data_IF_583168344309
#
_entry.id   IF_583168344309
#
_cell.length_a   1.000
_cell.length_b   1.000
_cell.length_c   1.000
_cell.angle_alpha   90.00
_cell.angle_beta   90.00
_cell.angle_gamma   90.00
#
_symmetry.space_group_name_H-M   'P 1'
#
loop_
_entity.id
_entity.type
_entity.pdbx_description
1 polymer ?
#
# COMPACT_ATOMS: atom_id res chain seq x y z
N UNK A 1 12.29 5.78 26.05
CA UNK A 1 11.67 6.66 24.79
C UNK A 1 11.95 6.49 23.31
N UNK A 2 12.76 5.22 22.96
CA UNK A 2 12.70 4.88 21.41
C UNK A 2 11.77 4.26 20.95
N UNK A 3 10.73 3.24 21.83
CA UNK A 3 10.39 2.35 20.94
C UNK A 3 8.91 3.76 20.39
N UNK A 4 8.75 4.32 20.47
CA UNK A 4 7.35 4.93 20.01
C UNK A 4 7.65 5.48 18.01
N UNK A 5 8.91 5.72 18.08
CA UNK A 5 9.33 6.14 16.77
C UNK A 5 9.37 5.13 15.88
N UNK A 6 10.11 3.82 16.56
CA UNK A 6 10.21 2.33 15.55
C UNK A 6 8.97 2.07 15.38
N UNK A 7 7.67 1.90 16.08
CA UNK A 7 6.51 1.79 15.97
C UNK A 7 5.74 2.61 14.92
N UNK A 8 6.04 3.75 15.02
CA UNK A 8 5.65 4.39 13.81
C UNK A 8 6.40 4.73 12.44
N UNK A 9 7.57 4.04 12.21
CA UNK A 9 8.52 4.06 10.93
C UNK A 9 8.97 2.67 10.20
N UNK A 10 8.30 2.10 11.03
CA UNK A 10 8.97 0.15 10.63
C UNK A 10 10.12 -0.14 10.37
N UNK A 11 11.37 1.12 10.74
CA UNK A 11 12.32 0.67 10.53
C UNK A 11 12.91 1.73 9.26
N UNK A 12 12.39 2.06 8.30
CA UNK A 12 12.22 2.54 6.77
C UNK A 12 12.57 3.95 6.95
N UNK A 13 12.48 4.77 8.23
CA UNK A 13 13.13 6.20 8.08
C UNK A 13 15.10 6.18 8.09
N UNK A 14 15.11 4.98 8.31
CA UNK A 14 16.44 4.93 8.20
C UNK A 14 17.37 4.69 6.62
N UNK A 15 15.82 3.87 5.64
CA UNK A 15 16.66 3.80 4.39
C UNK A 15 16.03 4.85 3.53
N UNK A 16 14.79 5.58 3.74
CA UNK A 16 14.39 6.91 3.03
C UNK A 16 15.58 7.58 3.37
N UNK A 17 15.77 7.84 4.54
CA UNK A 17 17.02 8.85 4.95
C UNK A 17 18.21 8.67 4.49
N UNK A 18 18.79 7.02 4.14
CA UNK A 18 20.27 6.81 3.68
C UNK A 18 19.56 6.92 1.84
N UNK A 19 18.33 6.97 1.33
CA UNK A 19 17.98 7.78 -0.02
C UNK A 19 17.96 8.86 -0.25
N UNK A 20 17.50 9.77 1.23
CA UNK A 20 17.24 11.35 0.46
C UNK A 20 18.55 12.00 1.09
N UNK A 21 19.36 11.13 2.08
CA UNK A 21 21.21 11.52 1.74
C UNK A 21 22.30 10.76 0.63
N UNK A 22 21.65 10.18 -0.30
CA UNK A 22 22.32 9.16 -1.57
C UNK A 22 22.02 10.73 -2.26
N UNK A 23 21.15 11.43 -2.72
CA UNK A 23 20.36 12.24 -3.30
C UNK A 23 21.40 13.34 -2.52
N UNK A 24 21.76 13.83 -1.52
CA UNK A 24 21.96 15.35 -1.26
C UNK A 24 23.76 14.81 -0.54
N UNK A 25 24.35 14.95 -0.98
CA UNK A 25 25.75 14.68 -0.30
C UNK A 25 25.67 15.27 1.28
N UNK A 26 26.10 14.48 2.53
CA UNK A 26 26.45 14.65 3.26
C UNK A 26 25.79 15.94 4.25
N UNK A 27 24.86 15.61 5.40
CA UNK A 27 25.58 14.74 6.55
C UNK A 27 24.22 14.78 7.47
N UNK A 28 24.85 14.03 8.72
CA UNK A 28 23.68 14.12 9.93
C UNK A 28 22.16 13.49 9.91
N UNK A 29 22.05 12.26 10.29
CA UNK A 29 21.07 10.73 10.58
C UNK A 29 20.53 11.23 11.81
N UNK A 30 20.64 12.04 12.59
CA UNK A 30 19.85 11.72 14.33
C UNK A 30 19.31 13.44 14.23
N UNK A 31 19.94 14.32 13.32
CA UNK A 31 18.72 15.48 13.59
C UNK A 31 18.02 15.55 12.59
N UNK A 32 17.93 14.89 11.36
CA UNK A 32 16.65 14.80 10.53
C UNK A 32 15.29 14.09 11.08
N UNK A 33 15.65 12.91 11.80
CA UNK A 33 14.92 12.14 12.50
C UNK A 33 13.89 13.48 13.83
N UNK A 34 14.73 14.05 14.06
CA UNK A 34 13.97 15.30 14.86
C UNK A 34 13.45 16.86 13.92
N UNK A 35 13.69 16.95 12.78
CA UNK A 35 12.97 17.82 12.79
C UNK A 35 12.32 17.35 11.31
N UNK A 36 11.34 16.72 11.24
CA UNK A 36 10.08 15.78 10.62
C UNK A 36 9.09 16.59 11.05
N UNK A 37 9.10 18.17 10.28
CA UNK A 37 8.26 19.00 10.03
C UNK A 37 7.59 18.80 8.67
N UNK A 38 6.44 19.60 8.34
CA UNK A 38 5.71 19.30 7.55
C UNK A 38 6.13 19.89 6.22
N UNK A 39 7.59 20.12 6.09
CA UNK A 39 8.21 20.22 4.52
C UNK A 39 8.80 19.16 4.10
N UNK A 40 8.84 18.13 5.12
CA UNK A 40 9.79 17.08 4.71
C UNK A 40 8.61 15.76 4.09
N UNK A 41 6.97 15.96 5.05
CA UNK A 41 5.89 15.18 4.09
C UNK A 41 6.18 15.31 2.65
N UNK A 42 6.17 16.34 2.36
CA UNK A 42 5.97 17.35 0.56
C UNK A 42 7.32 16.13 0.05
N UNK A 43 8.37 16.22 0.55
CA UNK A 43 9.37 15.64 -0.33
C UNK A 43 9.22 14.16 -0.12
N UNK A 44 8.90 13.45 0.65
CA UNK A 44 8.43 12.19 0.51
C UNK A 44 7.14 11.84 -0.14
N UNK A 45 5.96 12.37 -0.06
CA UNK A 45 4.95 12.38 -0.89
C UNK A 45 5.66 12.23 -2.42
N UNK A 46 6.11 13.20 -2.61
CA UNK A 46 6.84 13.40 -3.95
C UNK A 46 7.86 12.11 -4.33
N UNK A 47 8.69 11.71 -3.04
CA UNK A 47 9.59 10.39 -3.80
C UNK A 47 8.80 9.20 -3.99
N UNK A 48 7.71 8.62 -3.20
CA UNK A 48 6.60 7.72 -3.36
C UNK A 48 6.15 7.86 -4.74
N UNK A 49 5.32 8.97 -5.15
CA UNK A 49 4.55 9.17 -6.37
C UNK A 49 5.80 9.60 -7.46
N UNK A 50 6.84 9.41 -7.37
CA UNK A 50 7.77 9.32 -8.39
C UNK A 50 7.88 7.68 -8.64
N UNK A 51 8.68 7.31 -6.78
CA UNK A 51 8.60 5.60 -7.34
C UNK A 51 7.38 5.04 -8.08
N UNK A 52 5.93 5.45 -7.89
CA UNK A 52 4.58 4.95 -8.58
C UNK A 52 4.84 5.43 -10.33
N UNK A 53 5.01 6.39 -10.47
CA UNK A 53 5.26 6.56 -11.80
C UNK A 53 6.06 6.10 -12.65
N UNK A 54 7.37 5.76 -12.07
CA UNK A 54 8.29 5.08 -12.68
C UNK A 54 8.44 2.94 -13.23
N UNK A 55 7.16 2.94 -12.57
CA UNK A 55 6.16 1.54 -12.25
C UNK A 55 5.43 1.55 -13.74
N UNK A 56 5.91 0.29 -14.47
CA UNK A 56 5.05 -0.44 -15.70
C UNK A 56 3.50 0.17 -15.48
N UNK A 57 2.59 0.18 -16.13
CA UNK A 57 1.88 0.42 -16.43
C UNK A 57 0.79 -0.55 -15.56
N UNK A 58 0.83 -1.94 -15.84
CA UNK A 58 0.14 -3.10 -15.50
C UNK A 58 0.69 -2.61 -13.86
N UNK A 59 1.88 -2.19 -13.08
CA UNK A 59 2.26 -2.70 -11.91
C UNK A 59 1.63 -1.98 -11.09
N UNK A 60 1.46 0.37 -12.12
CA UNK A 60 1.09 0.99 -11.34
C UNK A 60 -0.51 0.46 -10.60
N UNK A 61 -0.95 -0.12 -11.57
CA UNK A 61 -2.83 -0.53 -11.97
C UNK A 61 -2.81 -1.23 -10.39
N UNK A 62 -1.95 -3.05 -10.41
CA UNK A 62 -2.35 -3.70 -9.31
C UNK A 62 -1.82 -3.01 -8.24
N UNK A 63 -0.65 -2.33 -7.83
CA UNK A 63 -0.64 -1.38 -6.45
C UNK A 63 -1.61 -0.43 -6.00
N UNK A 64 -2.54 0.17 -6.92
CA UNK A 64 -3.11 1.29 -6.89
C UNK A 64 -4.56 0.13 -6.31
N UNK A 65 -5.37 -0.56 -7.44
CA UNK A 65 -6.54 -1.14 -6.92
C UNK A 65 -6.32 -2.30 -5.77
N UNK A 66 -4.97 -2.71 -5.38
CA UNK A 66 -5.07 -3.54 -3.66
C UNK A 66 -4.77 -2.74 -3.20
N UNK A 67 -4.22 -1.57 -2.96
CA UNK A 67 -4.50 -0.75 -1.70
C UNK A 67 -5.59 -0.44 -1.01
N UNK A 68 -7.09 -0.85 -1.57
CA UNK A 68 -8.14 -0.98 -1.08
C UNK A 68 -7.89 -2.18 0.38
N UNK A 69 -6.93 -2.95 0.10
CA UNK A 69 -7.07 -4.25 1.07
C UNK A 69 -6.08 -4.01 2.44
N UNK A 70 -6.43 -4.21 3.35
CA UNK A 70 -5.31 -3.68 4.43
C UNK A 70 -4.45 -4.67 4.59
N UNK A 71 -4.81 -5.87 4.17
CA UNK A 71 -4.03 -7.12 4.30
C UNK A 71 -4.03 -7.84 3.26
N UNK A 72 -3.35 -8.47 2.29
CA UNK A 72 -3.52 -9.37 0.87
C UNK A 72 -2.55 -10.22 1.13
N UNK A 73 -3.19 -10.94 0.32
CA UNK A 73 -2.20 -12.67 -0.17
C UNK A 73 -2.56 -12.69 -1.37
N UNK A 74 -1.71 -13.37 -2.67
CA UNK A 74 -1.57 -13.84 -3.73
C UNK A 74 -3.16 -14.18 -4.05
N UNK A 75 -3.81 -14.80 -3.42
CA UNK A 75 -4.87 -15.92 -4.11
C UNK A 75 -6.37 -14.16 -3.74
N UNK A 76 -5.90 -13.27 -2.40
CA UNK A 76 -6.80 -12.60 -2.47
C UNK A 76 -6.42 -11.45 -3.84
N UNK A 77 -5.23 -11.87 -4.17
CA UNK A 77 -5.25 -10.36 -5.26
C UNK A 77 -5.86 -10.84 -6.51
N UNK A 78 -5.70 -11.93 -6.75
CA UNK A 78 -6.18 -12.77 -7.95
C UNK A 78 -7.50 -12.60 -7.95
N UNK A 79 -8.67 -12.65 -6.58
CA UNK A 79 -9.69 -12.64 -6.68
C UNK A 79 -10.16 -11.27 -6.86
N UNK A 80 -10.22 -10.71 -6.19
CA UNK A 80 -10.15 -9.27 -6.38
C UNK A 80 -9.76 -8.20 -7.93
N UNK A 81 -8.79 -8.35 -8.23
CA UNK A 81 -8.83 -7.94 -9.45
C UNK A 81 -8.84 -8.85 -10.58
N UNK A 82 -9.27 -10.29 -10.35
CA UNK A 82 -10.23 -11.04 -11.62
C UNK A 82 -8.90 -11.65 -12.48
N UNK A 83 -7.54 -11.59 -11.85
CA UNK A 83 -6.32 -12.37 -12.39
C UNK A 83 -6.88 -13.68 -12.62
N UNK A 84 -5.88 -14.33 -13.60
CA UNK A 84 -5.56 -15.92 -13.37
C UNK A 84 -4.65 -16.55 -12.00
N UNK A 85 -5.17 -17.29 -11.65
CA UNK A 85 -4.62 -17.81 -10.24
C UNK A 85 -3.18 -17.95 -10.11
N UNK A 86 -2.54 -17.74 -9.55
CA UNK A 86 -1.33 -17.72 -9.20
C UNK A 86 -0.03 -16.83 -9.33
N UNK A 87 -1.08 -15.48 -10.21
CA UNK A 87 -0.55 -14.52 -10.69
C UNK A 87 -0.27 -13.13 -9.74
N UNK A 88 -1.25 -12.96 -8.74
CA UNK A 88 -1.20 -12.35 -7.54
C UNK A 88 0.17 -12.50 -6.69
N UNK A 89 0.29 -14.04 -6.20
CA UNK A 89 1.34 -14.13 -5.77
C UNK A 89 2.64 -13.80 -6.64
N UNK A 90 3.07 -14.12 -7.90
CA UNK A 90 3.79 -13.99 -8.41
C UNK A 90 4.48 -12.71 -8.55
N UNK A 91 3.43 -11.50 -8.87
CA UNK A 91 3.39 -10.28 -8.89
C UNK A 91 3.43 -9.69 -7.24
N UNK A 92 3.56 -10.22 -6.52
CA UNK A 92 3.43 -9.59 -4.98
C UNK A 92 4.96 -10.13 -4.57
N UNK A 93 5.58 -11.01 -5.29
CA UNK A 93 7.29 -11.70 -5.17
C UNK A 93 7.70 -10.70 -5.99
N UNK A 94 7.63 -9.89 -7.14
CA UNK A 94 8.59 -9.49 -7.72
C UNK A 94 8.41 -7.95 -7.50
N UNK A 95 7.21 -7.18 -6.52
CA UNK A 95 7.41 -6.37 -5.53
C UNK A 95 8.17 -6.05 -4.43
N UNK A 96 7.75 -7.45 -3.90
CA UNK A 96 9.27 -7.38 -2.68
C UNK A 96 10.42 -7.55 -2.94
N UNK A 97 11.08 -8.39 -4.26
CA UNK A 97 12.35 -8.12 -4.56
C UNK A 97 12.18 -6.86 -4.91
N UNK A 98 11.69 -6.12 -5.81
CA UNK A 98 11.51 -4.70 -6.35
C UNK A 98 12.16 -3.43 -5.14
N UNK A 99 11.69 -4.15 -3.66
CA UNK A 99 11.67 -3.43 -2.40
C UNK A 99 10.57 -1.92 -2.64
N UNK A 100 9.93 -2.33 -3.56
CA UNK A 100 8.76 -1.60 -3.27
C UNK A 100 7.08 -1.39 -2.13
N UNK A 101 7.78 -0.85 -1.19
CA UNK A 101 7.26 -0.79 0.29
C UNK A 101 6.14 -1.68 0.44
N UNK A 102 6.55 -3.10 0.16
CA UNK A 102 5.67 -3.96 0.69
C UNK A 102 6.29 -4.78 1.71
N UNK A 103 5.59 -5.19 2.95
CA UNK A 103 5.57 -5.42 4.17
C UNK A 103 4.92 -6.92 4.25
N UNK A 104 5.79 -8.07 4.78
CA UNK A 104 5.53 -9.40 4.99
C UNK A 104 5.00 -9.54 6.50
N UNK A 105 4.11 -10.25 6.76
CA UNK A 105 3.45 -10.00 7.95
C UNK A 105 3.43 -11.89 8.09
N UNK A 106 3.83 -12.42 7.76
CA UNK A 106 4.47 -13.88 8.26
C UNK A 106 5.44 -14.09 7.76
N UNK A 107 6.17 -15.23 8.63
CA UNK A 107 7.15 -15.49 8.02
C UNK A 107 7.51 -16.51 6.62
N UNK A 108 6.16 -16.81 5.92
CA UNK A 108 5.81 -17.98 4.92
C UNK A 108 5.49 -16.88 4.06
N UNK A 109 5.61 -15.55 4.18
CA UNK A 109 5.65 -14.71 3.08
C UNK A 109 4.41 -14.79 2.07
N UNK A 110 3.02 -15.36 2.72
CA UNK A 110 1.86 -15.35 2.45
C UNK A 110 1.24 -14.14 2.39
N UNK A 111 1.18 -13.26 3.71
CA UNK A 111 0.54 -12.34 3.97
C UNK A 111 1.02 -11.07 3.95
N UNK A 112 0.85 -9.85 3.35
CA UNK A 112 1.62 -8.78 3.05
C UNK A 112 0.61 -7.30 3.35
N UNK A 113 1.26 -6.31 3.28
CA UNK A 113 0.29 -5.02 3.43
C UNK A 113 1.59 -3.69 3.16
N UNK A 114 1.01 -2.94 2.03
CA UNK A 114 1.56 -1.88 1.84
C UNK A 114 2.08 -1.24 3.03
N UNK A 115 3.32 -0.84 3.55
CA UNK A 115 4.10 0.49 4.40
C UNK A 115 3.04 1.33 4.17
N UNK A 116 2.75 2.30 5.61
CA UNK A 116 1.88 3.28 5.66
C UNK A 116 1.55 4.06 4.92
N UNK A 117 3.07 4.76 4.29
CA UNK A 117 2.58 6.55 4.07
C UNK A 117 2.38 5.88 2.26
N UNK A 118 2.58 4.62 1.92
CA UNK A 118 2.61 4.30 0.55
C UNK A 118 1.03 3.47 0.44
N UNK A 119 1.16 3.12 1.23
CA UNK A 119 -0.72 2.37 1.26
C UNK A 119 -1.60 4.00 1.18
N UNK A 120 -1.09 5.09 1.95
CA UNK A 120 -2.37 6.28 1.83
C UNK A 120 -1.47 7.11 0.83
N UNK A 121 -1.09 7.09 -0.11
CA UNK A 121 -0.57 7.62 -1.68
C UNK A 121 -1.23 6.42 -2.49
N UNK A 122 -1.52 5.32 -2.61
CA UNK A 122 -1.94 4.52 -3.30
C UNK A 122 -3.41 4.90 -3.48
N UNK A 123 -3.83 5.08 -1.93
CA UNK A 123 -5.69 5.29 -1.88
C UNK A 123 -5.60 6.67 -2.26
N UNK A 124 -4.58 7.66 -1.86
CA UNK A 124 -5.12 9.12 -2.65
C UNK A 124 -5.56 8.87 -4.00
N UNK A 125 -4.29 8.19 -4.66
CA UNK A 125 -4.30 8.06 -6.26
C UNK A 125 -5.03 7.26 -7.13
N UNK A 126 -6.11 6.46 -6.26
CA UNK A 126 -6.98 5.31 -6.44
C UNK A 126 -8.75 5.95 -6.59
N UNK A 127 -8.50 6.76 -5.42
CA UNK A 127 -9.55 7.96 -5.61
C UNK A 127 -9.70 9.23 -6.43
N UNK A 128 -8.49 9.60 -6.95
CA UNK A 128 -8.13 10.40 -7.97
C UNK A 128 -8.51 10.06 -9.41
N UNK A 129 -8.05 8.83 -9.34
CA UNK A 129 -8.40 7.83 -10.48
C UNK A 129 -9.60 7.85 -11.02
N UNK A 130 -10.23 7.06 -10.04
CA UNK A 130 -11.89 6.46 -9.60
C UNK A 130 -12.63 7.84 -9.64
N UNK A 131 -12.66 8.95 -9.43
CA UNK A 131 -13.30 10.02 -9.36
C UNK A 131 -13.95 10.22 -10.94
N UNK A 132 -13.64 9.48 -11.85
CA UNK A 132 -14.57 8.99 -13.15
C UNK A 132 -15.12 8.41 -12.95
N UNK A 133 -14.95 7.05 -11.87
CA UNK A 133 -15.36 5.56 -11.81
C UNK A 133 -15.59 5.01 -11.05
N UNK A 134 -16.47 5.49 -9.99
CA UNK A 134 -16.64 4.86 -8.31
C UNK A 134 -17.21 3.68 -8.54
N UNK A 135 -18.02 2.93 -9.41
CA UNK A 135 -18.31 1.68 -9.40
C UNK A 135 -17.02 0.63 -9.63
N UNK A 136 -16.44 1.48 -10.27
CA UNK A 136 -14.68 0.26 -10.02
C UNK A 136 -14.24 0.34 -9.21
N UNK A 137 -14.09 1.00 -7.80
CA UNK A 137 -13.82 1.05 -6.80
C UNK A 137 -14.87 -0.36 -5.65
N UNK A 138 -16.25 0.16 -5.51
CA UNK A 138 -17.08 -1.03 -5.12
C UNK A 138 -17.16 -1.97 -5.85
N UNK A 139 -16.45 -2.40 -7.05
CA UNK A 139 -16.12 -3.84 -7.76
C UNK A 139 -15.13 -4.69 -6.56
N UNK A 140 -14.00 -3.83 -6.22
CA UNK A 140 -13.06 -4.18 -5.61
C UNK A 140 -13.22 -4.70 -4.22
N UNK A 141 -14.13 -3.90 -4.14
CA UNK A 141 -14.61 -3.81 -2.69
C UNK A 141 -15.66 -5.43 -2.39
N UNK A 142 -16.49 -5.42 -3.36
CA UNK A 142 -17.78 -6.85 -3.20
C UNK A 142 -16.30 -7.86 -3.27
N UNK A 143 -15.90 -7.77 -4.44
CA UNK A 143 -14.88 -9.20 -4.79
C UNK A 143 -14.38 -9.44 -3.58
N UNK A 144 -13.70 -8.70 -2.78
CA UNK A 144 -12.91 -8.62 -1.60
C UNK A 144 -13.34 -9.34 -0.14
N UNK A 145 -15.07 -8.76 -0.48
CA UNK A 145 -16.44 -9.02 0.49
C UNK A 145 -16.51 -10.64 0.37
N UNK A 146 -16.58 -10.77 -1.31
CA UNK A 146 -17.20 -12.58 -1.10
C UNK A 146 -15.78 -13.56 -1.14
N UNK A 147 -14.33 -12.99 -1.52
CA UNK A 147 -13.51 -13.62 -1.01
C UNK A 147 -13.21 -13.80 0.61
N UNK A 148 -13.51 -12.90 1.08
CA UNK A 148 -13.21 -13.03 2.43
C UNK A 148 -14.37 -13.91 3.03
N UNK A 149 -15.76 -13.69 2.59
CA UNK A 149 -16.74 -14.64 3.18
C UNK A 149 -16.26 -16.10 2.87
N UNK A 150 -15.56 -16.42 1.82
CA UNK A 150 -15.53 -17.73 1.53
C UNK A 150 -14.49 -18.17 2.38
N UNK A 151 -13.44 -17.25 2.95
CA UNK A 151 -12.38 -17.78 3.70
C UNK A 151 -12.58 -18.28 5.17
N UNK A 152 -14.19 -17.63 5.14
CA UNK A 152 -14.53 -17.70 6.56
C UNK A 152 -13.99 -16.17 7.85
N UNK A 153 -13.99 -15.09 6.96
CA UNK A 153 -13.45 -14.12 7.83
C UNK A 153 -14.79 -12.51 7.65
N UNK A 154 -15.25 -13.32 8.54
CA UNK A 154 -16.86 -12.55 8.23
C UNK A 154 -16.74 -10.87 8.69
N UNK A 155 -15.96 -11.00 9.75
CA UNK A 155 -15.34 -9.06 9.80
C UNK A 155 -14.96 -8.48 8.67
N UNK A 156 -14.31 -8.93 7.90
CA UNK A 156 -13.45 -8.21 6.92
C UNK A 156 -14.48 -8.03 5.75
N UNK A 157 -15.07 -9.63 5.63
CA UNK A 157 -16.36 -9.28 4.64
C UNK A 157 -17.53 -8.45 4.77
N UNK A 158 -17.53 -8.11 6.14
CA UNK A 158 -18.65 -7.54 6.15
C UNK A 158 -18.43 -5.70 6.16
N UNK A 159 -17.15 -5.45 6.76
CA UNK A 159 -16.11 -3.92 6.33
C UNK A 159 -16.19 -3.93 4.96
N UNK A 160 -15.46 -5.10 3.89
CA UNK A 160 -15.94 -4.57 2.35
C UNK A 160 -16.98 -4.38 2.07
N UNK A 161 -18.08 -5.22 2.44
CA UNK A 161 -19.81 -5.30 1.83
C UNK A 161 -19.87 -3.71 2.14
N UNK A 162 -19.68 -2.79 3.48
CA UNK A 162 -19.89 -1.71 3.70
C UNK A 162 -19.32 -0.58 2.69
N UNK A 163 -18.00 -0.86 2.71
CA UNK A 163 -17.26 0.33 1.68
C UNK A 163 -17.56 0.10 0.45
N UNK A 164 -18.61 -1.13 -0.11
CA UNK A 164 -18.55 -1.18 -1.54
C UNK A 164 -19.99 -0.02 -1.49
N UNK A 165 -21.00 0.00 -0.56
CA UNK A 165 -22.07 0.44 -0.59
C UNK A 165 -22.03 2.39 -0.50
N UNK A 166 -21.04 2.42 0.29
CA UNK A 166 -20.54 4.03 0.47
C UNK A 166 -19.04 4.03 0.59
N UNK A 167 -18.32 4.56 -1.06
CA UNK A 167 -16.82 3.89 -1.10
C UNK A 167 -15.92 5.25 -0.54
N UNK A 168 -17.22 6.13 -0.35
CA UNK A 168 -16.78 7.74 -0.38
C UNK A 168 -16.71 8.11 1.19
N UNK A 169 -17.11 7.31 1.95
CA UNK A 169 -17.16 7.33 3.87
C UNK A 169 -16.19 6.27 4.30
N UNK A 170 -15.29 5.78 3.59
CA UNK A 170 -14.26 4.87 3.89
C UNK A 170 -12.82 5.30 4.06
N UNK A 171 -13.05 6.58 2.93
CA UNK A 171 -11.64 7.21 2.89
C UNK A 171 -11.34 8.54 3.65
N UNK A 172 -12.08 8.44 4.98
CA UNK A 172 -11.92 9.41 6.14
C UNK A 172 -11.47 9.09 7.29
#
# INVERSE_FOLDING_TARGET
MVAVLASRTEGWAAGLHLAALSLRGHQDAADFVHSFSGSQRFVLDYLLEEVLQQQPTLLQQFLLRTSVLDRFCGPLCDAVLAMPVGTGQATLEAIERANLFLVPLDDQRCWYRYHHLFGELLQQRLLQEAAMDADAIATLHLRASDWYEAQGLMLEALYHAAAAADPARVAA
#
